data_IF_576263399554
#
_entry.id   IF_576263399554
#
_cell.length_a   1.000
_cell.length_b   1.000
_cell.length_c   1.000
_cell.angle_alpha   90.00
_cell.angle_beta   90.00
_cell.angle_gamma   90.00
#
_symmetry.space_group_name_H-M   'P 1'
#
loop_
_entity.id
_entity.type
_entity.pdbx_description
1 polymer ?
#
# COMPACT_ATOMS: atom_id res chain seq x y z
N UNK A 1 -21.75 -30.40 3.14
CA UNK A 1 -20.46 -29.78 3.32
C UNK A 1 -20.53 -29.05 2.40
N UNK A 2 -19.66 -27.52 2.78
CA UNK A 2 -19.33 -26.64 1.62
C UNK A 2 -18.76 -25.69 1.62
N UNK A 3 -17.35 -25.54 0.90
CA UNK A 3 -16.22 -24.51 1.20
C UNK A 3 -16.83 -23.30 0.73
N UNK A 4 -16.67 -21.73 1.27
CA UNK A 4 -16.79 -20.69 1.06
C UNK A 4 -15.40 -20.36 1.16
N UNK A 5 -15.32 -19.22 0.00
CA UNK A 5 -14.23 -18.22 -0.50
C UNK A 5 -14.46 -17.21 -0.52
N UNK A 6 -14.15 -16.58 0.61
CA UNK A 6 -14.45 -14.49 0.61
C UNK A 6 -13.06 -14.11 0.26
N UNK A 7 -13.40 -12.85 -0.68
CA UNK A 7 -12.42 -12.03 -0.95
C UNK A 7 -12.35 -11.31 0.70
N UNK A 8 -11.03 -10.40 0.72
CA UNK A 8 -11.15 -9.97 2.02
C UNK A 8 -11.58 -8.54 1.97
N UNK A 9 -10.75 -7.71 1.02
CA UNK A 9 -10.61 -6.11 0.93
C UNK A 9 -12.30 -5.84 -0.16
N UNK A 10 -13.65 -5.14 0.44
CA UNK A 10 -14.30 -4.56 -0.33
C UNK A 10 -15.68 -6.04 0.72
N UNK A 11 -15.14 -6.67 0.67
CA UNK A 11 -16.28 -8.37 0.96
C UNK A 11 -16.06 -8.06 2.59
N UNK A 12 -15.18 -8.49 3.31
CA UNK A 12 -15.14 -8.56 4.66
C UNK A 12 -14.52 -7.45 5.28
N UNK A 13 -13.77 -6.59 5.47
CA UNK A 13 -13.10 -5.90 5.55
C UNK A 13 -13.65 -4.29 5.00
N UNK A 14 -14.36 -3.71 5.73
CA UNK A 14 -14.43 -2.23 5.29
C UNK A 14 -13.36 -1.28 5.63
N UNK A 15 -12.26 -1.29 4.17
CA UNK A 15 -10.80 -0.54 4.33
C UNK A 15 -11.02 0.75 3.32
N UNK A 16 -10.74 2.01 4.04
CA UNK A 16 -10.64 2.99 3.43
C UNK A 16 -9.71 3.69 3.83
N UNK A 17 -8.87 4.10 2.42
CA UNK A 17 -7.86 4.43 2.52
C UNK A 17 -7.76 6.07 1.65
N UNK A 18 -7.28 7.36 2.47
CA UNK A 18 -7.79 8.69 1.71
C UNK A 18 -6.02 8.97 1.51
N UNK A 19 -5.73 9.90 0.68
CA UNK A 19 -4.45 10.13 -0.39
C UNK A 19 -4.24 11.83 -0.48
N UNK A 20 -5.63 12.80 0.17
CA UNK A 20 -5.94 14.27 -0.42
C UNK A 20 -5.43 15.32 0.86
N UNK A 21 -5.13 14.28 2.02
CA UNK A 21 -4.17 15.00 3.08
C UNK A 21 -2.56 15.58 2.35
N UNK A 22 -2.96 16.78 2.03
CA UNK A 22 -1.34 17.02 2.31
C UNK A 22 -0.52 16.42 3.33
N UNK A 23 -0.82 16.40 4.66
CA UNK A 23 0.07 15.89 5.61
C UNK A 23 0.88 14.70 5.22
N UNK A 24 0.32 14.12 4.49
CA UNK A 24 1.01 12.62 4.05
C UNK A 24 2.46 12.57 3.71
N UNK A 25 1.74 13.48 2.47
CA UNK A 25 3.12 13.79 1.69
C UNK A 25 4.51 14.26 2.23
N UNK A 26 4.24 15.29 2.93
CA UNK A 26 4.75 15.86 4.11
C UNK A 26 5.75 14.94 4.67
N UNK A 27 5.02 14.04 4.97
CA UNK A 27 6.04 12.90 6.40
C UNK A 27 6.39 12.13 5.35
N UNK A 28 5.59 11.45 4.30
CA UNK A 28 6.61 10.28 3.60
C UNK A 28 7.76 11.26 2.66
N UNK A 29 7.82 12.61 2.34
CA UNK A 29 9.08 13.47 1.74
C UNK A 29 9.80 13.32 3.09
N UNK A 30 9.77 13.97 3.85
CA UNK A 30 10.40 14.21 5.29
C UNK A 30 11.39 12.71 5.63
N UNK A 31 10.57 11.74 5.58
CA UNK A 31 11.39 10.50 5.54
C UNK A 31 12.03 10.27 4.77
N UNK A 32 11.62 9.94 3.35
CA UNK A 32 12.66 10.00 2.34
C UNK A 32 13.64 10.89 2.46
N UNK A 33 13.83 12.21 2.85
CA UNK A 33 15.04 12.94 3.24
C UNK A 33 16.42 12.88 3.95
N UNK A 34 16.09 11.55 5.03
CA UNK A 34 16.69 11.28 6.16
C UNK A 34 17.00 10.10 5.19
N UNK A 35 16.89 9.38 4.12
CA UNK A 35 17.91 8.46 3.85
C UNK A 35 18.64 9.01 2.34
N UNK A 36 18.47 10.44 2.10
CA UNK A 36 19.33 11.05 1.20
C UNK A 36 18.12 11.35 -0.38
N UNK A 37 16.63 10.69 -0.07
CA UNK A 37 15.86 11.17 -1.27
C UNK A 37 14.71 12.45 -0.82
N UNK A 38 15.23 13.52 -1.59
CA UNK A 38 14.96 14.98 -1.76
C UNK A 38 13.83 15.29 -2.76
N UNK A 39 12.82 15.39 -1.44
CA UNK A 39 11.22 15.41 -2.51
C UNK A 39 10.69 17.01 -1.77
N UNK A 40 10.02 18.00 -2.62
CA UNK A 40 8.98 18.81 -1.94
C UNK A 40 7.93 17.50 -1.90
N UNK A 41 6.89 18.28 -0.80
CA UNK A 41 5.50 17.15 -0.66
C UNK A 41 4.74 16.87 -1.91
N UNK A 42 4.13 18.22 -2.77
CA UNK A 42 4.02 17.88 -3.94
C UNK A 42 4.79 17.10 -5.21
N UNK A 43 6.06 16.86 -5.07
CA UNK A 43 6.65 16.24 -6.12
C UNK A 43 6.48 15.13 -5.82
N UNK A 44 6.56 14.40 -4.40
CA UNK A 44 6.20 12.97 -3.89
C UNK A 44 4.86 12.58 -4.36
N UNK A 45 4.07 13.34 -4.11
CA UNK A 45 2.93 13.21 -4.08
C UNK A 45 2.93 12.59 -5.82
N UNK A 46 3.18 13.60 -6.93
CA UNK A 46 3.09 13.37 -8.24
C UNK A 46 3.82 11.87 -8.62
N UNK A 47 4.97 12.23 -8.04
CA UNK A 47 6.07 10.34 -8.18
C UNK A 47 5.20 9.66 -7.91
N UNK A 48 4.41 9.27 -6.36
CA UNK A 48 4.00 8.26 -6.36
C UNK A 48 2.72 7.95 -7.17
N UNK A 49 2.39 8.83 -7.66
CA UNK A 49 0.43 8.65 -8.72
C UNK A 49 1.03 7.92 -9.74
N UNK A 50 2.19 8.92 -9.82
CA UNK A 50 2.54 7.93 -11.31
C UNK A 50 3.14 6.77 -11.64
N UNK A 51 4.07 6.65 -10.46
CA UNK A 51 4.68 5.05 -10.31
C UNK A 51 3.78 4.09 -10.32
N UNK A 52 2.62 4.20 -9.03
CA UNK A 52 1.54 3.54 -8.66
C UNK A 52 1.17 2.84 -9.86
N UNK A 53 0.58 4.25 -10.83
CA UNK A 53 -0.16 4.11 -12.31
C UNK A 53 0.75 3.01 -13.05
N UNK A 54 2.00 3.37 -13.30
CA UNK A 54 2.52 2.60 -13.95
C UNK A 54 2.54 0.89 -14.00
N UNK A 55 3.12 0.85 -12.55
CA UNK A 55 3.25 -0.67 -11.61
C UNK A 55 2.17 -1.48 -12.11
N UNK A 56 0.80 -0.94 -11.88
CA UNK A 56 -0.53 -1.41 -12.33
C UNK A 56 -0.15 -1.65 -13.39
N UNK A 57 -0.26 -0.86 -14.09
CA UNK A 57 0.15 -1.18 -16.09
C UNK A 57 0.76 -2.44 -16.12
N UNK A 58 2.36 -2.48 -15.62
CA UNK A 58 2.68 -3.48 -15.62
C UNK A 58 2.45 -4.44 -14.67
N UNK A 59 1.69 -4.97 -14.14
CA UNK A 59 1.29 -6.03 -13.67
C UNK A 59 0.15 -6.60 -14.60
N UNK A 60 -0.71 -5.73 -14.71
CA UNK A 60 -1.85 -5.60 -15.58
C UNK A 60 -1.15 -6.54 -17.09
N UNK A 61 -0.42 -6.04 -17.56
CA UNK A 61 0.33 -6.22 -18.86
C UNK A 61 0.88 -7.91 -18.70
N UNK A 62 1.64 -8.07 -17.42
CA UNK A 62 2.35 -9.21 -17.18
C UNK A 62 1.14 -10.06 -16.95
N UNK A 63 -0.31 -9.84 -16.33
CA UNK A 63 -1.37 -10.91 -16.06
C UNK A 63 -2.64 -10.59 -16.42
N UNK A 64 -3.05 -10.73 -17.91
CA UNK A 64 -3.78 -10.04 -18.82
C UNK A 64 -4.88 -10.59 -18.36
N UNK A 65 -5.07 -12.31 -17.48
CA UNK A 65 -6.19 -13.00 -17.62
C UNK A 65 -6.39 -13.20 -16.08
N UNK A 66 -6.03 -12.56 -15.46
CA UNK A 66 -5.85 -12.48 -13.63
C UNK A 66 -5.55 -11.18 -12.86
N UNK A 67 -6.74 -10.86 -11.95
CA UNK A 67 -6.73 -9.73 -11.74
C UNK A 67 -5.21 -9.90 -10.21
N UNK A 68 -4.11 -9.69 -10.24
CA UNK A 68 -3.36 -9.51 -9.27
C UNK A 68 -2.77 -8.16 -8.85
N UNK A 69 -2.41 -7.80 -7.63
CA UNK A 69 -2.69 -6.71 -6.67
C UNK A 69 -0.83 -5.92 -7.31
N UNK A 70 -0.84 -5.14 -6.89
CA UNK A 70 0.70 -4.58 -7.25
C UNK A 70 1.56 -4.44 -5.80
N UNK A 71 2.99 -5.08 -5.83
CA UNK A 71 3.62 -5.39 -4.79
C UNK A 71 4.18 -3.58 -4.50
N UNK A 72 3.84 -3.00 -3.08
CA UNK A 72 4.21 -1.52 -3.27
C UNK A 72 5.15 -1.32 -2.95
N UNK A 73 5.98 -1.69 -2.33
CA UNK A 73 7.60 -2.31 -2.64
C UNK A 73 8.28 -1.76 -3.85
N UNK A 74 7.66 -1.88 -5.11
CA UNK A 74 8.09 -1.70 -6.53
C UNK A 74 8.29 -0.21 -6.57
N UNK A 75 6.77 0.23 -6.15
CA UNK A 75 6.57 1.92 -6.02
C UNK A 75 7.56 2.68 -4.90
N UNK A 76 7.69 1.74 -3.89
CA UNK A 76 8.49 3.12 -2.91
C UNK A 76 9.82 3.03 -3.44
N UNK A 77 10.32 1.91 -3.66
CA UNK A 77 12.05 1.67 -4.38
C UNK A 77 11.72 2.85 -5.52
N UNK A 78 11.06 2.91 -6.56
CA UNK A 78 11.44 3.92 -7.82
C UNK A 78 11.00 4.92 -7.37
N UNK A 79 10.27 5.16 -6.41
CA UNK A 79 10.49 6.79 -5.03
C UNK A 79 11.79 7.15 -4.87
N UNK A 80 12.64 5.67 -5.15
CA UNK A 80 14.02 5.89 -3.75
C UNK A 80 15.41 6.20 -4.91
N UNK A 81 14.80 5.28 -5.81
CA UNK A 81 16.07 5.32 -6.72
C UNK A 81 16.01 6.62 -7.77
N UNK A 82 14.93 7.04 -7.86
CA UNK A 82 14.46 8.41 -9.52
C UNK A 82 13.90 9.39 -8.41
N UNK A 83 14.73 9.55 -7.48
CA UNK A 83 14.72 11.22 -6.24
C UNK A 83 15.21 12.52 -7.58
N UNK A 84 14.27 13.17 -7.60
CA UNK A 84 14.67 14.34 -8.35
C UNK A 84 16.59 14.46 -8.04
N UNK A 85 16.47 14.57 -6.30
CA UNK A 85 17.94 15.18 -5.62
C UNK A 85 18.42 13.58 -4.91
N UNK A 86 19.82 13.37 -5.18
CA UNK A 86 20.06 12.35 -3.88
C UNK A 86 21.26 12.95 -2.84
N UNK A 87 21.56 12.88 -1.71
CA UNK A 87 22.56 13.09 -1.02
C UNK A 87 23.00 11.95 -0.30
N UNK A 88 24.15 12.19 0.49
CA UNK A 88 24.47 10.89 1.46
C UNK A 88 24.20 11.67 2.50
N UNK A 89 23.53 10.79 3.61
CA UNK A 89 22.94 11.09 4.61
C UNK A 89 22.97 9.97 5.66
N UNK A 90 21.72 9.19 5.74
CA UNK A 90 21.09 7.86 6.38
C UNK A 90 21.79 6.51 5.09
N UNK A 91 22.44 5.89 5.77
CA UNK A 91 22.80 4.49 4.77
C UNK A 91 21.76 3.75 5.16
N UNK A 92 20.88 3.57 3.90
CA UNK A 92 20.10 2.36 4.21
C UNK A 92 20.93 0.68 4.08
N UNK A 93 21.32 0.20 5.30
CA UNK A 93 21.67 -1.09 5.31
C UNK A 93 21.03 -2.25 4.99
N UNK A 94 19.62 -2.76 4.48
CA UNK A 94 18.83 -3.30 3.94
C UNK A 94 17.40 -2.88 3.69
N UNK A 95 17.27 -2.82 2.14
CA UNK A 95 16.61 -1.75 1.30
C UNK A 95 15.36 -2.80 1.37
N UNK A 96 15.33 -4.29 1.59
CA UNK A 96 13.89 -4.52 1.71
C UNK A 96 13.28 -4.38 3.03
N UNK A 97 14.14 -4.21 4.28
CA UNK A 97 13.49 -3.81 5.89
C UNK A 97 13.03 -2.68 5.42
N UNK A 98 13.70 -1.51 5.02
CA UNK A 98 13.52 -0.32 5.08
C UNK A 98 12.11 0.19 3.75
N UNK A 99 12.26 -0.77 2.66
CA UNK A 99 11.06 -0.79 2.08
C UNK A 99 9.76 -1.25 2.90
N UNK A 100 9.76 -2.31 3.52
CA UNK A 100 8.60 -2.55 4.51
C UNK A 100 8.27 -1.86 5.35
N UNK A 101 9.39 -0.73 6.43
CA UNK A 101 9.04 0.09 7.18
C UNK A 101 8.21 1.32 6.28
N UNK A 102 8.26 1.89 4.70
CA UNK A 102 7.60 2.49 4.36
C UNK A 102 6.50 2.22 3.96
N UNK A 103 6.03 0.96 3.55
CA UNK A 103 4.83 0.36 2.96
C UNK A 103 4.51 0.77 4.43
N UNK A 104 4.85 0.01 5.66
CA UNK A 104 3.80 0.50 6.89
C UNK A 104 3.42 1.45 7.42
N UNK A 105 4.08 2.36 7.38
CA UNK A 105 4.67 3.80 7.06
C UNK A 105 2.89 4.29 6.09
N UNK A 106 3.32 4.36 5.22
CA UNK A 106 1.70 4.80 4.42
C UNK A 106 0.65 4.35 4.42
N UNK A 107 0.60 2.70 4.55
CA UNK A 107 -0.54 2.46 5.17
C UNK A 107 -1.19 2.44 6.33
N UNK A 108 -0.64 3.30 7.52
CA UNK A 108 -0.32 3.57 8.50
C UNK A 108 -1.03 5.61 8.51
N UNK A 109 -0.23 5.95 7.51
CA UNK A 109 -0.86 7.47 7.14
C UNK A 109 -2.37 7.55 6.07
N UNK A 110 -2.92 6.72 5.85
CA UNK A 110 -3.47 6.96 4.62
C UNK A 110 -4.51 6.48 5.13
N UNK A 111 -4.44 5.12 5.91
CA UNK A 111 -5.85 4.53 6.65
C UNK A 111 -6.69 4.77 7.13
N UNK A 112 -7.97 5.56 7.04
CA UNK A 112 -8.92 6.28 7.39
C UNK A 112 -9.65 4.96 8.34
N UNK A 113 -10.00 4.03 7.59
CA UNK A 113 -10.89 2.40 8.60
C UNK A 113 -10.16 1.49 8.04
N UNK A 114 -10.14 0.31 8.94
CA UNK A 114 -10.04 -0.90 8.52
C UNK A 114 -10.99 -1.90 9.36
N UNK A 115 -12.22 -1.99 8.90
CA UNK A 115 -13.32 -2.92 10.31
C UNK A 115 -14.17 -3.75 9.42
N UNK A 116 -14.39 -5.28 10.14
CA UNK A 116 -15.32 -5.42 9.48
C UNK A 116 -16.58 -5.32 9.20
N UNK A 117 -17.20 -5.22 8.24
CA UNK A 117 -18.87 -5.34 7.90
C UNK A 117 -19.77 -5.28 8.91
N UNK A 118 -20.59 -4.66 9.25
CA UNK A 118 -21.61 -5.14 9.90
C UNK A 118 -22.19 -6.14 10.05
N UNK A 119 -22.03 -7.54 10.18
CA UNK A 119 -22.63 -8.49 10.81
C UNK A 119 -21.44 -9.50 10.07
N UNK A 120 -20.30 -9.00 10.07
CA UNK A 120 -19.36 -10.00 8.61
C UNK A 120 -18.95 -10.85 10.12
N UNK A 121 -18.48 -11.02 10.94
CA UNK A 121 -18.45 -11.66 12.14
C UNK A 121 -19.26 -13.14 12.31
N UNK A 122 -20.72 -12.72 12.47
CA UNK A 122 -21.62 -13.35 12.50
C UNK A 122 -21.98 -14.13 11.39
N UNK A 123 -22.03 -13.90 10.23
CA UNK A 123 -22.33 -14.22 9.31
C UNK A 123 -21.20 -15.69 8.71
N UNK A 124 -19.74 -15.30 9.17
CA UNK A 124 -18.92 -16.34 9.33
C UNK A 124 -19.10 -17.36 10.34
N UNK A 125 -19.61 -16.59 11.96
CA UNK A 125 -19.42 -17.82 12.74
C UNK A 125 -20.92 -18.66 11.94
N UNK A 126 -21.63 -18.17 12.19
CA UNK A 126 -23.21 -18.72 11.43
C UNK A 126 -22.30 -19.78 10.45
N UNK A 127 -21.92 -19.67 9.53
CA UNK A 127 -21.65 -20.76 8.15
C UNK A 127 -20.77 -21.48 8.97
N UNK A 128 -20.06 -21.40 9.70
CA UNK A 128 -19.20 -22.57 10.44
C UNK A 128 -19.87 -23.75 11.03
N UNK A 129 -20.92 -22.91 12.20
CA UNK A 129 -21.58 -23.58 12.93
C UNK A 129 -22.73 -24.60 12.20
N UNK A 130 -22.77 -23.93 11.23
CA UNK A 130 -23.77 -25.34 9.95
C UNK A 130 -22.57 -26.11 9.15
N UNK A 131 -21.60 -26.22 9.82
CA UNK A 131 -20.38 -27.47 8.75
C UNK A 131 -20.28 -26.70 7.61
N UNK A 132 -20.19 -25.50 7.86
CA UNK A 132 -19.70 -25.22 6.33
C UNK A 132 -18.32 -24.95 6.50
N UNK A 133 -17.32 -25.03 5.42
CA UNK A 133 -15.74 -24.49 5.54
C UNK A 133 -15.48 -23.01 4.81
#
# INVERSE_FOLDING_TARGET
>A
MKTYIFDLYGTLIDIHTELHNHKIWKALSDMYACYGAIYTPEQFKQAYLKFNKEEWKRVEELHPDTYIDIQFKNVFKRLFDEAPIHTEVLPIQDIETWLLFVETEFRRLTRIRCKPYRNTIKTLQTLKQQGHQ
#
